data_IF_397393832023
#
_entry.id   IF_397393832023
#
_cell.length_a   1.000
_cell.length_b   1.000
_cell.length_c   1.000
_cell.angle_alpha   90.00
_cell.angle_beta   90.00
_cell.angle_gamma   90.00
#
_symmetry.space_group_name_H-M   'P 1'
#
loop_
_entity.id
_entity.type
_entity.pdbx_description
1 polymer ?
#
# COMPACT_ATOMS: atom_id res chain seq x y z
N UNK A 1 -19.68 -4.70 -41.13
CA UNK A 1 -18.90 -4.41 -41.67
C UNK A 1 -18.50 -3.14 -40.25
N UNK A 2 -17.20 -4.36 -39.81
CA UNK A 2 -16.56 -4.06 -38.53
C UNK A 2 -15.25 -3.35 -39.01
N UNK A 3 -15.55 -2.01 -38.25
CA UNK A 3 -14.19 -0.98 -38.16
C UNK A 3 -13.37 -1.01 -37.40
N UNK A 4 -12.26 -1.83 -37.93
CA UNK A 4 -10.93 -2.18 -37.25
C UNK A 4 -10.16 -0.82 -36.85
N UNK A 5 -10.79 -0.07 -35.45
CA UNK A 5 -9.95 1.18 -35.50
C UNK A 5 -8.46 0.65 -35.02
N UNK A 6 -7.45 1.32 -35.77
CA UNK A 6 -5.90 0.79 -35.73
C UNK A 6 -5.57 1.37 -34.14
N UNK A 7 -5.05 0.06 -33.70
CA UNK A 7 -4.08 0.37 -32.32
C UNK A 7 -3.03 1.72 -32.82
N UNK A 8 -2.79 2.44 -32.73
CA UNK A 8 -1.78 3.98 -33.31
C UNK A 8 -0.61 3.61 -32.31
N UNK A 9 0.37 2.46 -32.85
CA UNK A 9 1.70 2.32 -31.95
C UNK A 9 2.26 3.52 -32.30
N UNK A 10 2.61 3.58 -30.56
CA UNK A 10 3.31 5.07 -30.08
C UNK A 10 4.62 5.12 -30.95
N UNK A 11 4.80 5.76 -31.66
CA UNK A 11 6.67 6.07 -32.36
C UNK A 11 7.55 6.56 -31.06
N UNK A 12 8.67 6.02 -31.01
CA UNK A 12 9.73 6.49 -30.16
C UNK A 12 9.86 8.16 -30.75
N UNK A 13 10.24 8.74 -29.44
CA UNK A 13 10.89 10.30 -29.92
C UNK A 13 12.16 10.63 -29.74
N UNK A 14 12.41 11.36 -30.36
CA UNK A 14 14.35 11.26 -30.74
C UNK A 14 15.16 11.15 -29.92
N UNK A 15 14.98 10.93 -28.73
CA UNK A 15 15.75 10.67 -27.59
C UNK A 15 15.67 9.31 -27.14
N UNK A 16 15.08 8.74 -28.16
CA UNK A 16 14.37 6.87 -27.70
C UNK A 16 13.31 6.93 -26.88
N UNK A 17 12.82 7.32 -25.93
CA UNK A 17 11.74 7.21 -25.10
C UNK A 17 10.20 7.35 -25.99
N UNK A 18 9.48 6.19 -25.66
CA UNK A 18 8.22 6.16 -25.88
C UNK A 18 7.47 7.34 -25.78
N UNK A 19 6.64 7.81 -26.52
CA UNK A 19 5.99 8.89 -26.47
C UNK A 19 4.94 8.72 -25.35
N UNK A 20 4.99 9.46 -24.80
CA UNK A 20 3.03 9.73 -23.32
C UNK A 20 2.31 9.23 -24.16
N UNK A 21 1.32 8.60 -23.73
CA UNK A 21 -0.35 8.78 -24.06
C UNK A 21 -0.93 9.70 -23.36
N UNK A 22 -1.72 10.42 -23.80
CA UNK A 22 -2.64 11.42 -23.57
C UNK A 22 -3.36 10.83 -21.80
N UNK A 23 -3.36 11.45 -20.51
CA UNK A 23 -3.58 11.24 -19.62
C UNK A 23 -5.34 10.99 -19.84
N UNK A 24 -5.60 10.03 -19.60
CA UNK A 24 -6.94 9.43 -19.30
C UNK A 24 -7.63 9.71 -17.51
N UNK A 25 -8.17 11.27 -17.96
CA UNK A 25 -8.03 11.76 -16.30
C UNK A 25 -9.24 10.70 -15.72
N UNK A 26 -10.61 10.50 -16.66
CA UNK A 26 -11.51 9.71 -16.15
C UNK A 26 -10.88 8.27 -15.49
N UNK A 27 -9.79 7.58 -15.72
CA UNK A 27 -9.25 6.48 -15.01
C UNK A 27 -7.95 6.57 -14.58
N UNK A 28 -7.83 7.88 -13.74
CA UNK A 28 -7.20 7.87 -12.64
C UNK A 28 -7.60 7.26 -11.47
N UNK A 29 -6.37 7.11 -10.65
CA UNK A 29 -6.54 6.01 -9.86
C UNK A 29 -5.49 6.56 -8.88
N UNK A 30 -6.27 6.45 -7.25
CA UNK A 30 -4.54 6.72 -6.57
C UNK A 30 -4.13 5.70 -5.90
N UNK A 31 -2.55 5.38 -6.35
CA UNK A 31 -1.23 4.57 -5.85
C UNK A 31 -1.10 4.95 -4.55
N UNK A 32 -1.27 3.68 -3.74
CA UNK A 32 -1.02 3.28 -2.31
C UNK A 32 0.18 2.07 -2.02
N UNK A 33 0.95 2.33 -1.79
CA UNK A 33 1.90 1.13 -1.18
C UNK A 33 1.32 1.01 0.31
N UNK A 34 1.87 -0.25 0.93
CA UNK A 34 1.57 -0.71 2.26
C UNK A 34 2.59 -1.85 2.45
N UNK A 35 2.83 -2.12 3.50
CA UNK A 35 4.17 -2.91 3.86
C UNK A 35 3.84 -3.62 5.13
N UNK A 36 3.81 -5.06 4.75
CA UNK A 36 3.27 -5.87 6.33
C UNK A 36 5.03 -6.77 6.02
N UNK A 37 5.50 -5.99 7.46
CA UNK A 37 7.28 -6.54 8.25
C UNK A 37 6.36 -7.52 8.94
N UNK A 38 6.98 -8.60 8.69
CA UNK A 38 6.74 -10.10 9.38
C UNK A 38 8.13 -10.39 9.97
N UNK A 39 8.44 -10.58 10.91
CA UNK A 39 9.23 -11.14 11.74
C UNK A 39 8.87 -12.97 12.07
N UNK A 40 9.15 -13.68 11.16
CA UNK A 40 8.69 -15.37 11.15
C UNK A 40 9.02 -16.33 12.57
N UNK A 41 10.50 -15.52 12.77
CA UNK A 41 10.43 -15.94 14.31
C UNK A 41 10.13 -15.79 15.60
N UNK A 42 9.65 -14.32 15.50
CA UNK A 42 8.92 -14.44 16.51
C UNK A 42 7.39 -14.15 16.31
N UNK A 43 7.10 -14.16 15.68
CA UNK A 43 5.91 -14.42 14.89
C UNK A 43 4.49 -13.21 15.29
N UNK A 44 5.72 -12.13 14.68
CA UNK A 44 5.30 -10.78 15.06
C UNK A 44 5.08 -9.55 13.61
N UNK A 45 3.97 -9.06 13.42
CA UNK A 45 3.97 -7.59 12.80
C UNK A 45 4.14 -6.41 13.21
N UNK A 46 4.57 -5.59 12.44
CA UNK A 46 4.75 -3.87 12.72
C UNK A 46 3.24 -3.42 12.26
N UNK A 47 2.76 -2.81 12.92
CA UNK A 47 1.78 -2.12 13.24
C UNK A 47 2.08 -0.33 13.85
N UNK A 48 1.36 0.80 13.11
CA UNK A 48 1.00 1.87 13.34
C UNK A 48 -0.52 1.52 14.44
N UNK A 49 -0.73 2.77 14.97
CA UNK A 49 -2.35 3.45 15.57
C UNK A 49 -1.67 4.95 15.02
N UNK A 50 -3.48 4.94 14.14
CA UNK A 50 -3.10 6.69 13.39
C UNK A 50 -3.73 7.33 14.40
N UNK A 51 -3.01 8.74 14.42
CA UNK A 51 -3.44 9.79 15.62
C UNK A 51 -5.19 9.85 15.66
N UNK A 52 -5.67 11.04 16.59
CA UNK A 52 -7.09 11.23 16.63
C UNK A 52 -6.73 12.37 15.50
N UNK A 53 -5.94 12.71 15.19
CA UNK A 53 -6.26 14.27 13.93
C UNK A 53 -6.21 13.49 12.83
N UNK A 54 -5.80 12.20 12.72
CA UNK A 54 -6.08 11.69 11.09
C UNK A 54 -7.17 12.02 10.71
N UNK A 55 -7.19 12.44 9.00
CA UNK A 55 -8.53 12.79 8.76
C UNK A 55 -9.59 11.35 8.31
N UNK A 56 -8.28 10.51 8.03
CA UNK A 56 -9.08 9.28 7.97
C UNK A 56 -9.26 8.08 8.82
N UNK A 57 -10.06 7.43 9.01
CA UNK A 57 -9.53 6.23 10.43
C UNK A 57 -8.89 6.62 11.76
N UNK A 58 -9.34 8.02 12.17
CA UNK A 58 -8.43 8.00 13.54
C UNK A 58 -8.41 6.97 14.82
N UNK A 59 -7.44 6.85 15.27
CA UNK A 59 -7.32 5.92 16.37
C UNK A 59 -7.63 4.30 16.15
N UNK A 60 -7.92 4.28 14.44
CA UNK A 60 -7.08 2.66 13.79
C UNK A 60 -5.98 2.26 13.96
N UNK A 61 -5.71 1.17 14.42
CA UNK A 61 -4.50 0.32 13.84
C UNK A 61 -4.50 0.30 12.03
N UNK A 62 -3.16 0.16 11.61
CA UNK A 62 -3.08 0.19 10.23
C UNK A 62 -1.56 -0.65 9.94
N UNK A 63 -1.44 -1.08 8.50
CA UNK A 63 -0.19 -1.11 7.91
C UNK A 63 0.96 0.12 8.59
N UNK A 64 2.11 0.16 8.17
CA UNK A 64 2.53 1.13 7.57
C UNK A 64 2.44 1.35 5.42
N UNK A 65 1.60 2.20 5.47
CA UNK A 65 0.70 3.05 4.44
C UNK A 65 1.26 4.24 3.53
N UNK A 66 1.24 4.21 2.57
CA UNK A 66 1.46 5.89 2.08
C UNK A 66 1.29 6.44 0.52
N UNK A 67 1.34 7.41 -0.07
CA UNK A 67 0.83 7.67 -1.15
C UNK A 67 2.20 7.61 -2.01
N UNK A 68 1.68 7.08 -3.42
CA UNK A 68 3.36 7.25 -4.06
C UNK A 68 3.49 8.97 -4.94
N UNK A 69 4.58 9.10 -4.70
CA UNK A 69 4.65 10.76 -5.31
C UNK A 69 4.74 10.82 -6.59
N UNK A 70 4.78 11.49 -7.70
CA UNK A 70 5.00 11.66 -8.76
C UNK A 70 6.73 11.29 -9.16
N UNK A 71 6.28 10.49 -10.44
CA UNK A 71 7.50 9.81 -10.85
C UNK A 71 8.15 8.58 -9.86
N UNK A 72 8.10 8.33 -8.65
CA UNK A 72 8.19 7.14 -8.10
C UNK A 72 7.50 6.00 -8.19
N UNK A 73 8.48 4.78 -8.47
CA UNK A 73 8.15 3.59 -8.38
C UNK A 73 7.13 2.96 -6.87
N UNK A 74 5.96 2.14 -7.17
CA UNK A 74 5.53 1.81 -6.23
C UNK A 74 6.29 1.17 -5.15
N UNK A 75 7.63 0.12 -5.58
CA UNK A 75 8.17 -0.37 -4.36
C UNK A 75 9.15 0.66 -3.54
N UNK A 76 9.59 1.78 -4.61
CA UNK A 76 10.22 2.80 -3.91
C UNK A 76 9.24 3.47 -2.63
N UNK A 77 7.70 3.29 -2.77
CA UNK A 77 7.17 4.16 -2.40
C UNK A 77 6.98 3.57 -0.44
N UNK A 78 6.92 2.30 -1.05
CA UNK A 78 6.66 1.26 0.02
C UNK A 78 8.06 1.54 0.77
N UNK A 79 9.18 1.32 0.39
CA UNK A 79 10.55 1.52 1.06
C UNK A 79 10.45 2.86 1.99
N UNK A 80 10.10 4.02 1.14
CA UNK A 80 10.45 5.30 1.86
C UNK A 80 9.10 5.41 3.23
N UNK A 81 7.94 5.00 2.78
CA UNK A 81 6.67 5.21 3.57
C UNK A 81 6.93 4.16 4.96
N UNK A 82 7.51 2.98 4.58
CA UNK A 82 8.29 2.16 5.61
C UNK A 82 8.70 2.86 6.46
N UNK A 83 10.18 3.45 6.26
CA UNK A 83 11.34 4.12 7.00
C UNK A 83 10.83 5.77 7.59
N UNK A 84 10.13 6.50 6.84
CA UNK A 84 9.45 7.37 7.75
C UNK A 84 8.16 7.64 8.72
N UNK A 85 7.46 6.47 8.52
CA UNK A 85 6.62 6.20 9.69
C UNK A 85 7.10 5.27 10.95
N UNK A 86 8.14 4.24 10.63
CA UNK A 86 8.70 3.25 11.47
C UNK A 86 10.23 3.33 11.63
N UNK A 87 11.19 4.07 10.74
CA UNK A 87 12.00 3.74 10.70
C UNK A 87 13.13 2.88 10.42
N UNK A 88 12.12 1.57 9.66
CA UNK A 88 12.69 0.10 9.32
C UNK A 88 13.12 0.80 8.06
N UNK A 89 14.15 -0.16 7.64
CA UNK A 89 14.80 0.26 6.08
C UNK A 89 14.66 -1.50 5.77
N UNK A 90 14.16 -1.27 4.20
CA UNK A 90 14.23 -2.89 3.61
C UNK A 90 14.55 -2.06 1.91
N UNK A 91 15.04 -3.21 1.42
CA UNK A 91 15.93 -3.59 0.36
C UNK A 91 14.03 -3.36 -0.48
N UNK A 92 14.06 -2.98 -2.11
CA UNK A 92 12.88 -3.18 -2.87
C UNK A 92 13.23 -4.79 -2.84
N UNK A 93 14.09 -5.20 -3.48
CA UNK A 93 14.58 -6.64 -4.04
C UNK A 93 13.39 -7.86 -2.98
N UNK A 94 13.80 -7.25 -1.69
CA UNK A 94 13.08 -8.37 -0.70
C UNK A 94 11.84 -7.65 -0.55
N UNK A 95 11.29 -7.03 -1.11
CA UNK A 95 10.06 -6.86 -1.14
C UNK A 95 9.12 -7.86 -2.23
N UNK A 96 7.85 -8.54 -1.83
CA UNK A 96 7.21 -9.30 -2.31
C UNK A 96 5.78 -9.05 -2.16
N UNK A 97 5.10 -8.93 -3.57
CA UNK A 97 3.88 -8.36 -3.35
C UNK A 97 2.68 -9.40 -2.58
N UNK A 98 2.25 -9.35 -1.69
CA UNK A 98 1.34 -9.87 -0.81
C UNK A 98 -0.26 -9.72 -1.30
N UNK A 99 -1.02 -8.75 -1.34
CA UNK A 99 -2.12 -8.62 -1.75
C UNK A 99 -1.98 -7.53 -2.26
N UNK A 100 -3.54 -6.82 -3.40
CA UNK A 100 -3.83 -6.01 -3.82
C UNK A 100 -5.09 -5.59 -2.88
N UNK A 101 -5.61 -4.23 -2.87
CA UNK A 101 -6.99 -3.66 -2.47
C UNK A 101 -7.06 -2.58 -3.59
N UNK A 102 -8.56 -2.88 -4.25
CA UNK A 102 -8.87 -1.62 -5.29
C UNK A 102 -10.05 -1.36 -4.11
N UNK A 103 -9.81 0.03 -3.58
CA UNK A 103 -11.13 0.69 -2.71
C UNK A 103 -11.72 2.00 -3.82
N UNK A 104 -12.95 2.11 -3.33
CA UNK A 104 -13.69 2.98 -4.16
C UNK A 104 -13.89 4.19 -3.29
N UNK A 105 -13.13 4.10 -1.49
CA UNK A 105 -13.66 5.47 -1.13
C UNK A 105 -12.38 6.02 -0.30
N UNK A 106 -12.69 7.50 0.07
CA UNK A 106 -11.84 7.96 0.56
C UNK A 106 -10.75 8.68 -0.01
N UNK A 107 -10.81 9.00 -1.43
CA UNK A 107 -9.91 9.72 -1.78
C UNK A 107 -10.49 10.43 -3.11
N UNK A 108 -10.46 11.70 -3.82
CA UNK A 108 -10.80 12.12 -4.65
C UNK A 108 -10.22 11.78 -5.88
N UNK A 109 -10.17 10.50 -6.04
CA UNK A 109 -9.95 9.90 -7.31
C UNK A 109 -10.86 8.81 -7.54
N UNK A 110 -11.21 9.41 -9.64
CA UNK A 110 -12.73 9.00 -10.29
C UNK A 110 -12.44 7.46 -10.26
N UNK A 111 -11.26 6.56 -9.76
CA UNK A 111 -11.46 5.08 -9.86
C UNK A 111 -11.08 4.73 -8.74
N UNK A 112 -10.97 5.74 -7.69
CA UNK A 112 -10.73 4.96 -5.70
C UNK A 112 -9.37 4.97 -5.73
N UNK A 113 -8.77 4.44 -5.36
CA UNK A 113 -7.54 3.83 -4.80
C UNK A 113 -6.81 2.13 -4.96
N UNK A 114 -5.22 2.51 -5.63
CA UNK A 114 -5.09 0.77 -5.65
C UNK A 114 -3.95 1.14 -4.45
N UNK A 115 -4.08 -0.15 -3.65
CA UNK A 115 -2.93 -0.40 -2.67
C UNK A 115 -2.30 -1.24 -2.75
N UNK A 116 -0.99 -1.30 -3.25
CA UNK A 116 -0.56 -2.39 -3.53
C UNK A 116 0.60 -2.78 -1.91
N UNK A 117 0.02 -4.07 -1.80
CA UNK A 117 0.73 -4.46 -0.02
C UNK A 117 1.70 -5.24 -0.44
N UNK A 118 2.76 -5.05 0.10
CA UNK A 118 3.85 -5.47 0.38
C UNK A 118 4.14 -6.57 1.51
N UNK A 119 4.97 -7.86 1.67
CA UNK A 119 5.72 -8.53 2.23
C UNK A 119 6.94 -8.58 2.78
N UNK A 120 7.17 -8.56 4.08
CA UNK A 120 9.12 -8.67 3.51
C UNK A 120 9.38 -9.18 5.10
N UNK A 121 10.00 -10.10 4.90
CA UNK A 121 10.52 -10.96 6.24
C UNK A 121 12.72 -10.17 6.44
N UNK A 122 12.91 -9.42 5.74
CA UNK A 122 14.19 -8.84 5.87
C UNK A 122 13.81 -7.59 6.22
N UNK A 123 14.32 -6.71 7.27
CA UNK A 123 14.53 -5.31 7.43
C UNK A 123 15.87 -5.37 8.48
N UNK A 124 16.37 -3.97 8.19
CA UNK A 124 17.23 -3.19 9.46
C UNK A 124 16.66 -2.27 9.84
N UNK A 125 17.60 -1.56 11.41
CA UNK A 125 17.05 -0.66 12.01
C UNK A 125 15.98 -0.96 13.12
N UNK A 126 15.57 -0.31 13.98
CA UNK A 126 14.31 -0.53 15.06
C UNK A 126 12.71 0.21 14.83
N UNK A 127 11.79 -0.67 15.14
CA UNK A 127 10.68 0.00 14.67
C UNK A 127 10.78 1.26 15.65
N UNK A 128 10.13 2.27 15.74
CA UNK A 128 10.37 3.76 16.22
C UNK A 128 8.76 4.20 15.88
N UNK A 129 8.32 5.30 16.18
CA UNK A 129 7.49 6.28 15.85
C UNK A 129 8.09 7.40 15.51
N UNK A 130 8.03 7.69 13.78
CA UNK A 130 9.38 8.54 13.52
C UNK A 130 7.89 9.80 13.23
N UNK A 131 6.74 9.62 13.39
CA UNK A 131 5.42 10.58 12.65
C UNK A 131 4.66 10.52 13.74
N UNK A 132 5.13 11.13 15.28
CA UNK A 132 4.20 11.17 16.41
C UNK A 132 3.32 12.54 16.11
N UNK A 133 2.99 13.20 15.21
CA UNK A 133 2.16 13.94 15.01
C UNK A 133 1.05 13.20 13.96
N UNK A 134 1.29 12.09 13.50
CA UNK A 134 0.52 11.48 12.65
C UNK A 134 -0.24 9.84 13.40
N UNK A 135 1.14 9.38 13.75
CA UNK A 135 0.54 8.27 15.32
C UNK A 135 0.85 8.48 16.45
N UNK A 136 -0.30 7.63 16.96
CA UNK A 136 -0.01 7.54 18.39
C UNK A 136 1.55 6.59 18.74
N UNK A 137 1.21 5.47 18.19
CA UNK A 137 2.22 4.49 18.25
C UNK A 137 2.39 3.48 17.14
N UNK A 138 3.55 3.06 16.85
CA UNK A 138 4.13 1.98 16.19
C UNK A 138 5.18 1.03 16.77
N UNK A 139 4.71 -0.46 16.75
CA UNK A 139 5.16 -1.39 17.59
C UNK A 139 4.89 -2.79 16.40
N UNK A 140 5.89 -3.49 17.29
CA UNK A 140 5.49 -4.94 17.08
C UNK A 140 4.23 -5.90 17.69
N UNK A 141 3.25 -6.57 16.80
CA UNK A 141 2.09 -7.00 17.67
C UNK A 141 2.50 -8.00 17.18
N UNK A 142 2.52 -9.25 17.97
CA UNK A 142 2.46 -10.88 17.63
C UNK A 142 1.10 -11.08 17.16
N UNK A 143 1.25 -11.91 16.30
CA UNK A 143 -0.02 -12.44 15.37
C UNK A 143 -1.58 -12.57 16.36
N UNK A 144 -1.09 -13.48 16.99
CA UNK A 144 -2.16 -14.38 18.10
C UNK A 144 -3.04 -12.78 19.32
N UNK A 145 -2.22 -11.70 19.04
CA UNK A 145 -2.80 -10.16 19.67
C UNK A 145 -2.87 -8.93 18.82
N UNK A 146 -3.10 -9.41 17.33
CA UNK A 146 -3.79 -8.56 16.22
C UNK A 146 -4.97 -8.36 16.97
N UNK A 147 -5.04 -6.55 16.44
CA UNK A 147 -6.42 -6.05 16.81
C UNK A 147 -7.55 -6.38 16.24
N UNK A 148 -8.79 -6.80 16.48
CA UNK A 148 -10.01 -7.07 16.26
C UNK A 148 -9.83 -5.77 14.94
N UNK A 149 -10.97 -6.74 13.78
CA UNK A 149 -10.98 -5.76 12.60
C UNK A 149 -11.54 -5.00 12.69
N UNK A 150 -12.53 -4.43 13.45
CA UNK A 150 -13.34 -3.54 13.85
C UNK A 150 -12.53 -2.02 14.16
N UNK A 151 -11.08 -2.58 14.76
CA UNK A 151 -9.93 -1.47 15.47
C UNK A 151 -9.06 -1.33 14.27
N UNK A 152 -8.92 -2.06 13.41
CA UNK A 152 -8.07 -1.51 12.25
C UNK A 152 -8.66 -1.11 11.19
N UNK A 153 -7.94 -0.35 10.01
CA UNK A 153 -8.81 0.42 8.72
C UNK A 153 -8.78 -0.71 7.65
N UNK A 154 -10.03 -0.83 7.43
CA UNK A 154 -11.05 -2.14 6.72
C UNK A 154 -9.86 -2.41 5.60
N UNK A 155 -9.31 -1.54 4.48
CA UNK A 155 -8.61 -2.31 3.96
C UNK A 155 -7.22 -3.00 3.92
N UNK A 156 -6.35 -2.45 4.84
CA UNK A 156 -5.07 -2.84 5.13
C UNK A 156 -5.36 -4.34 5.90
N UNK A 157 -6.07 -4.32 7.22
CA UNK A 157 -7.37 -4.92 7.98
C UNK A 157 -7.30 -6.42 6.33
N UNK A 158 -7.79 -6.43 5.89
CA UNK A 158 -8.45 -7.46 4.62
C UNK A 158 -7.13 -8.06 4.31
N UNK A 159 -6.15 -7.44 3.77
CA UNK A 159 -5.11 -7.61 3.06
C UNK A 159 -4.09 -8.26 4.06
N UNK A 160 -4.04 -7.87 5.49
CA UNK A 160 -2.91 -8.34 6.19
C UNK A 160 -3.93 -9.75 6.76
N UNK A 161 -5.06 -9.81 7.10
CA UNK A 161 -5.81 -11.47 7.25
C UNK A 161 -5.57 -12.22 6.10
N UNK A 162 -5.23 -11.29 4.51
CA UNK A 162 -5.75 -12.47 3.40
C UNK A 162 -3.98 -13.09 3.57
N UNK A 163 -3.01 -12.02 3.42
CA UNK A 163 -2.03 -12.66 3.55
C UNK A 163 -1.12 -14.12 4.73
N UNK A 164 -2.14 -14.01 5.81
CA UNK A 164 -2.06 -14.85 7.02
C UNK A 164 -2.94 -16.39 6.50
N UNK A 165 -3.67 -16.01 5.62
CA UNK A 165 -4.65 -17.24 5.36
C UNK A 165 -3.70 -18.22 4.03
N UNK A 166 -3.78 -19.31 4.24
CA UNK A 166 -3.31 -19.99 3.28
C UNK A 166 -4.39 -20.00 2.33
N UNK A 167 -3.57 -19.97 0.73
CA UNK A 167 -4.03 -19.35 -0.21
C UNK A 167 -5.29 -18.38 -0.67
N UNK A 168 -5.19 -17.30 -0.22
CA UNK A 168 -5.93 -15.31 -0.23
C UNK A 168 -5.98 -15.66 -1.43
N UNK A 169 -7.03 -15.01 -1.70
CA UNK A 169 -7.42 -14.08 -3.20
C UNK A 169 -6.21 -13.15 -3.16
N UNK A 170 -5.65 -13.07 -4.64
CA UNK A 170 -4.72 -11.97 -5.01
C UNK A 170 -5.07 -10.37 -4.81
N UNK A 171 -6.31 -10.21 -4.62
CA UNK A 171 -7.21 -9.09 -5.18
C UNK A 171 -8.50 -8.96 -3.87
N UNK A 172 -8.67 -7.91 -3.30
CA UNK A 172 -9.96 -7.41 -2.63
C UNK A 172 -10.52 -6.55 -3.46
N UNK A 173 -11.54 -6.30 -4.05
CA UNK A 173 -12.52 -5.03 -4.06
C UNK A 173 -12.81 -4.80 -3.00
N UNK A 174 -13.01 -3.20 -2.39
CA UNK A 174 -13.91 -2.80 -1.23
C UNK A 174 -14.44 -1.22 -1.55
N UNK A 175 -16.13 -1.73 -1.52
CA UNK A 175 -16.78 -0.54 -1.33
C UNK A 175 -17.45 0.23 -2.88
N UNK A 176 -17.08 -0.93 -3.94
CA UNK A 176 -17.63 -1.03 -4.98
C UNK A 176 -19.00 -1.50 -4.89
N UNK A 177 -19.74 -1.33 -6.17
CA UNK A 177 -21.57 -1.71 -6.31
C UNK A 177 -20.96 -3.19 -6.51
#
# INVERSE_FOLDING_TARGET
MFVTEGITVAHPEADGRPQALEPARESMTLLVAAVIVHDLAADHVVLLQRGPAARFAPGKWDLPVGKSEPGEPITATAVRELYEETGLVVRPEALRVAHVVHGAWGVESPNGFLTVVFATHEWTGEAVNREPAKHTQVRWIPLPALPAPTDFVPSTSTALRAYLTPAPPALTVHGWP
#
